data_IF_715490128627
#
_entry.id   IF_715490128627
#
_cell.length_a   1.000
_cell.length_b   1.000
_cell.length_c   1.000
_cell.angle_alpha   90.00
_cell.angle_beta   90.00
_cell.angle_gamma   90.00
#
_symmetry.space_group_name_H-M   'P 1'
#
loop_
_entity.id
_entity.type
_entity.pdbx_description
1 polymer ?
2 polymer ?
3 polymer ?
#
loop_
_entity_poly.entity_id
_entity_poly.type
_entity_poly.pdbx_seq_one_letter_code
_entity_poly.pdbx_strand_id
2 'polydeoxyribonucleotide' '(DG)(DA)(DA)(DA)(DT)(DG)(DT)(DG)(DA)(DG)(DC)(DG)(DA)(DG)(DT)(DA)(DA)(DC)(DA)(DA)(DC)(DC)(DG)' ?
3 'polydeoxyribonucleotide' '(DC)(DG)(DG)(DT)(DT)(DG)(DT)(DT)(DA)(DC)(DT)(DC)(DG)(DC)(DT)(DC)(DA)(DC)(DA)(DT)(DT)(DT)(DC)' ?
#
# COMPACT_ATOMS: atom_id res chain seq x y z
N UNK A 1 -14.72 13.55 -2.27
CA UNK A 1 -14.50 12.64 -3.42
C UNK A 1 -14.16 11.24 -2.94
N UNK A 2 -15.05 10.30 -3.22
CA UNK A 2 -14.85 8.91 -2.82
C UNK A 2 -13.82 8.23 -3.72
N UNK A 3 -12.73 7.72 -3.16
CA UNK A 3 -11.71 7.03 -3.93
C UNK A 3 -12.26 5.69 -4.44
N UNK A 4 -12.62 5.65 -5.72
CA UNK A 4 -13.15 4.43 -6.32
C UNK A 4 -12.08 3.36 -6.33
N UNK A 5 -12.48 2.11 -6.39
CA UNK A 5 -11.53 1.03 -6.39
C UNK A 5 -11.93 -0.02 -7.43
N UNK A 6 -11.04 -0.97 -7.65
CA UNK A 6 -11.28 -2.04 -8.60
C UNK A 6 -12.45 -2.90 -8.14
N UNK A 7 -12.76 -2.83 -6.85
CA UNK A 7 -13.87 -3.58 -6.29
C UNK A 7 -15.17 -3.03 -6.81
N UNK A 8 -15.19 -1.72 -6.99
CA UNK A 8 -16.38 -1.04 -7.49
C UNK A 8 -16.59 -1.41 -8.95
N UNK A 9 -15.51 -1.35 -9.71
CA UNK A 9 -15.55 -1.68 -11.13
C UNK A 9 -15.91 -3.14 -11.37
N UNK A 10 -15.23 -4.05 -10.68
CA UNK A 10 -15.47 -5.47 -10.85
C UNK A 10 -16.90 -5.84 -10.47
N UNK A 11 -17.37 -5.33 -9.33
CA UNK A 11 -18.73 -5.61 -8.88
C UNK A 11 -19.75 -5.15 -9.91
N UNK A 12 -19.58 -3.93 -10.41
CA UNK A 12 -20.47 -3.36 -11.40
C UNK A 12 -20.43 -4.13 -12.71
N UNK A 13 -19.23 -4.48 -13.15
CA UNK A 13 -19.04 -5.22 -14.39
C UNK A 13 -19.59 -6.64 -14.29
N UNK A 14 -19.59 -7.21 -13.09
CA UNK A 14 -20.06 -8.57 -12.90
C UNK A 14 -18.94 -9.57 -13.05
N UNK A 15 -17.75 -9.20 -12.60
CA UNK A 15 -16.58 -10.06 -12.68
C UNK A 15 -15.82 -10.05 -11.35
N UNK A 16 -14.73 -10.78 -11.31
CA UNK A 16 -13.90 -10.84 -10.13
C UNK A 16 -12.98 -9.63 -10.06
N UNK A 17 -12.81 -9.10 -8.85
CA UNK A 17 -11.94 -7.95 -8.60
C UNK A 17 -10.53 -8.06 -9.22
N UNK A 18 -10.17 -9.23 -9.75
CA UNK A 18 -8.87 -9.38 -10.37
C UNK A 18 -8.95 -9.07 -11.85
N UNK A 19 -10.02 -9.53 -12.50
CA UNK A 19 -10.22 -9.31 -13.93
C UNK A 19 -9.94 -7.86 -14.36
N UNK A 20 -10.25 -6.88 -13.52
CA UNK A 20 -10.02 -5.47 -13.84
C UNK A 20 -8.54 -5.11 -13.65
N UNK A 21 -7.86 -5.88 -12.84
CA UNK A 21 -6.45 -5.64 -12.52
C UNK A 21 -5.55 -6.16 -13.63
N UNK A 22 -6.00 -7.20 -14.31
CA UNK A 22 -5.21 -7.81 -15.37
C UNK A 22 -5.21 -6.95 -16.63
N UNK A 23 -6.22 -6.12 -16.79
CA UNK A 23 -6.32 -5.30 -17.99
C UNK A 23 -5.47 -4.05 -17.87
N UNK A 24 -5.26 -3.63 -16.62
CA UNK A 24 -4.49 -2.44 -16.33
C UNK A 24 -2.97 -2.66 -16.44
N UNK A 25 -2.53 -3.91 -16.33
CA UNK A 25 -1.11 -4.20 -16.40
C UNK A 25 -0.70 -4.89 -17.70
N UNK A 26 -1.32 -6.03 -18.00
CA UNK A 26 -0.98 -6.76 -19.21
C UNK A 26 -2.24 -6.98 -20.04
N UNK A 27 -3.02 -7.95 -19.60
CA UNK A 27 -4.30 -8.39 -20.20
C UNK A 27 -4.11 -9.69 -20.96
N UNK A 28 -3.18 -10.51 -20.46
CA UNK A 28 -2.91 -11.81 -21.03
C UNK A 28 -3.82 -12.84 -20.38
N UNK A 29 -4.30 -13.82 -21.16
CA UNK A 29 -5.21 -14.85 -20.66
C UNK A 29 -6.54 -14.23 -20.24
N UNK A 30 -7.17 -13.54 -21.18
CA UNK A 30 -8.43 -12.86 -20.95
C UNK A 30 -9.29 -12.83 -22.23
N UNK A 31 -10.60 -12.95 -22.06
CA UNK A 31 -11.51 -12.92 -23.21
C UNK A 31 -12.00 -11.50 -23.47
N UNK A 32 -12.15 -11.17 -24.75
CA UNK A 32 -12.60 -9.84 -25.18
C UNK A 32 -13.88 -9.39 -24.47
N UNK A 33 -14.84 -10.30 -24.33
CA UNK A 33 -16.12 -9.99 -23.67
C UNK A 33 -15.89 -9.53 -22.24
N UNK A 34 -15.03 -10.23 -21.53
CA UNK A 34 -14.71 -9.90 -20.15
C UNK A 34 -13.96 -8.58 -20.06
N UNK A 35 -13.11 -8.33 -21.05
CA UNK A 35 -12.32 -7.10 -21.07
C UNK A 35 -13.18 -5.87 -21.31
N UNK A 36 -14.05 -5.91 -22.32
CA UNK A 36 -14.91 -4.76 -22.62
C UNK A 36 -15.79 -4.42 -21.41
N UNK A 37 -16.29 -5.46 -20.76
CA UNK A 37 -17.13 -5.32 -19.58
C UNK A 37 -16.39 -4.55 -18.49
N UNK A 38 -15.13 -4.92 -18.35
CA UNK A 38 -14.24 -4.32 -17.37
C UNK A 38 -13.97 -2.83 -17.67
N UNK A 39 -13.65 -2.53 -18.93
CA UNK A 39 -13.32 -1.16 -19.34
C UNK A 39 -14.52 -0.21 -19.26
N UNK A 40 -15.69 -0.66 -19.72
CA UNK A 40 -16.89 0.16 -19.67
C UNK A 40 -17.31 0.47 -18.24
N UNK A 41 -17.09 -0.50 -17.34
CA UNK A 41 -17.46 -0.35 -15.93
C UNK A 41 -16.57 0.65 -15.21
N UNK A 42 -15.30 0.76 -15.63
CA UNK A 42 -14.38 1.65 -14.97
C UNK A 42 -14.61 3.10 -15.40
N UNK A 43 -15.12 3.28 -16.61
CA UNK A 43 -15.38 4.62 -17.13
C UNK A 43 -16.66 5.20 -16.56
N UNK A 44 -17.70 4.36 -16.42
CA UNK A 44 -18.99 4.79 -15.88
C UNK A 44 -18.85 5.23 -14.42
N UNK A 45 -18.09 4.46 -13.63
CA UNK A 45 -17.87 4.81 -12.23
C UNK A 45 -16.80 5.90 -12.09
N UNK A 46 -16.11 6.21 -13.19
CA UNK A 46 -15.05 7.22 -13.20
C UNK A 46 -13.98 6.84 -12.18
N UNK A 47 -13.56 5.58 -12.26
CA UNK A 47 -12.56 5.05 -11.36
C UNK A 47 -11.15 5.37 -11.83
N UNK A 48 -10.32 5.83 -10.91
CA UNK A 48 -8.93 6.15 -11.21
C UNK A 48 -8.03 5.14 -10.49
N UNK A 49 -7.21 4.38 -11.24
CA UNK A 49 -6.31 3.38 -10.66
C UNK A 49 -5.33 3.98 -9.64
N UNK A 50 -5.37 3.46 -8.42
CA UNK A 50 -4.48 3.93 -7.36
C UNK A 50 -3.12 3.29 -7.51
N UNK A 51 -2.18 4.05 -8.05
CA UNK A 51 -0.82 3.57 -8.29
C UNK A 51 -0.07 3.31 -6.97
N UNK A 52 -0.48 3.97 -5.90
CA UNK A 52 0.18 3.79 -4.60
C UNK A 52 0.15 2.32 -4.19
N UNK A 53 -1.01 1.69 -4.35
CA UNK A 53 -1.19 0.29 -4.01
C UNK A 53 -0.62 -0.61 -5.11
N UNK A 54 -0.59 -0.10 -6.34
CA UNK A 54 -0.07 -0.85 -7.49
C UNK A 54 1.38 -1.24 -7.26
N UNK A 55 2.17 -0.33 -6.72
CA UNK A 55 3.57 -0.59 -6.51
C UNK A 55 3.77 -1.28 -5.17
N UNK A 56 2.79 -1.13 -4.29
CA UNK A 56 2.82 -1.70 -2.95
C UNK A 56 2.86 -3.23 -3.00
N UNK A 57 2.13 -3.79 -3.95
CA UNK A 57 2.03 -5.24 -4.14
C UNK A 57 3.38 -5.90 -4.51
N UNK A 58 4.49 -5.17 -4.42
CA UNK A 58 5.78 -5.78 -4.70
C UNK A 58 6.50 -5.18 -5.89
N UNK A 59 6.57 -3.86 -5.96
CA UNK A 59 7.25 -3.21 -7.07
C UNK A 59 7.98 -1.96 -6.56
N UNK A 60 7.26 -0.84 -6.54
CA UNK A 60 7.77 0.46 -6.05
C UNK A 60 8.63 1.13 -7.11
N UNK A 61 8.32 0.83 -8.36
CA UNK A 61 9.05 1.39 -9.50
C UNK A 61 8.53 2.78 -9.84
N UNK A 62 9.14 3.79 -9.24
CA UNK A 62 8.72 5.16 -9.47
C UNK A 62 9.92 6.03 -9.84
N UNK B 1 19.98 -1.25 0.19
CA UNK B 1 18.63 -0.65 0.18
C UNK B 1 18.51 0.36 1.30
N UNK B 2 18.15 1.60 0.97
CA UNK B 2 18.00 2.62 1.99
C UNK B 2 16.56 2.60 2.53
N UNK B 3 15.55 2.80 1.68
CA UNK B 3 14.14 2.77 2.11
C UNK B 3 13.71 1.36 2.54
N UNK B 4 13.93 1.05 3.82
CA UNK B 4 13.56 -0.25 4.36
C UNK B 4 12.18 -0.20 5.01
N UNK B 5 11.66 -1.37 5.33
CA UNK B 5 10.35 -1.48 5.94
C UNK B 5 10.45 -1.30 7.46
N UNK B 6 9.31 -1.13 8.13
CA UNK B 6 9.31 -0.99 9.57
C UNK B 6 9.56 -2.34 10.20
N UNK B 7 9.30 -3.40 9.45
CA UNK B 7 9.56 -4.75 9.93
C UNK B 7 11.07 -4.89 10.05
N UNK B 8 11.74 -4.37 9.02
CA UNK B 8 13.20 -4.38 8.96
C UNK B 8 13.78 -3.67 10.18
N UNK B 9 13.18 -2.54 10.52
CA UNK B 9 13.61 -1.74 11.66
C UNK B 9 13.30 -2.48 12.97
N UNK B 10 12.09 -3.03 13.06
CA UNK B 10 11.66 -3.76 14.25
C UNK B 10 12.65 -4.84 14.63
N UNK B 11 13.07 -5.62 13.63
CA UNK B 11 14.02 -6.70 13.82
C UNK B 11 15.36 -6.20 14.33
N UNK B 12 15.96 -5.25 13.61
CA UNK B 12 17.27 -4.70 13.99
C UNK B 12 17.24 -4.16 15.42
N UNK B 13 16.23 -3.39 15.73
CA UNK B 13 16.09 -2.79 17.05
C UNK B 13 15.89 -3.83 18.14
N UNK B 14 15.42 -5.03 17.78
CA UNK B 14 15.19 -6.05 18.77
C UNK B 14 13.96 -5.75 19.61
N UNK B 15 12.86 -5.45 18.94
CA UNK B 15 11.59 -5.14 19.60
C UNK B 15 10.43 -5.70 18.76
N UNK B 16 9.23 -5.26 19.07
CA UNK B 16 8.06 -5.71 18.33
C UNK B 16 7.62 -4.64 17.34
N UNK B 17 6.84 -5.06 16.34
CA UNK B 17 6.35 -4.17 15.32
C UNK B 17 5.41 -3.11 15.93
N UNK B 18 4.89 -3.41 17.13
CA UNK B 18 3.98 -2.50 17.81
C UNK B 18 4.74 -1.32 18.42
N UNK B 19 5.88 -1.59 19.03
CA UNK B 19 6.66 -0.53 19.66
C UNK B 19 7.39 0.33 18.65
N UNK B 20 7.67 -0.24 17.49
CA UNK B 20 8.37 0.47 16.42
C UNK B 20 7.57 1.68 15.95
N UNK B 21 6.27 1.51 15.76
CA UNK B 21 5.41 2.62 15.33
C UNK B 21 5.16 3.57 16.49
N UNK B 22 5.19 3.02 17.70
CA UNK B 22 4.97 3.80 18.91
C UNK B 22 5.99 4.93 19.01
N UNK B 23 7.25 4.61 18.75
CA UNK B 23 8.31 5.60 18.78
C UNK B 23 8.01 6.75 17.82
N UNK B 24 7.59 6.39 16.61
CA UNK B 24 7.24 7.37 15.59
C UNK B 24 6.02 8.18 16.03
N UNK B 25 5.08 7.49 16.67
CA UNK B 25 3.87 8.12 17.15
C UNK B 25 4.19 9.17 18.20
N UNK B 26 5.34 9.00 18.87
CA UNK B 26 5.82 9.91 19.92
C UNK B 26 4.69 10.42 20.78
N UNK B 27 3.91 9.48 21.26
CA UNK B 27 2.74 9.81 22.09
C UNK B 27 2.21 8.64 22.88
N UNK B 28 2.42 7.43 22.38
CA UNK B 28 1.90 6.25 23.05
C UNK B 28 2.70 5.96 24.33
N UNK B 29 2.47 4.79 24.90
CA UNK B 29 3.18 4.36 26.08
C UNK B 29 4.55 3.88 25.66
N UNK B 30 5.40 4.80 25.26
CA UNK B 30 6.73 4.45 24.80
C UNK B 30 7.81 4.88 25.78
N UNK B 31 8.51 3.92 26.34
CA UNK B 31 9.60 4.22 27.26
C UNK B 31 10.76 4.92 26.51
N UNK B 32 11.63 5.57 27.27
CA UNK B 32 12.79 6.27 26.72
C UNK B 32 13.75 5.30 26.06
N UNK B 33 14.09 4.24 26.79
CA UNK B 33 14.99 3.21 26.29
C UNK B 33 14.46 2.58 25.00
N UNK B 34 13.16 2.38 24.95
CA UNK B 34 12.50 1.77 23.79
C UNK B 34 12.73 2.60 22.52
N UNK B 35 12.56 3.91 22.61
CA UNK B 35 12.75 4.77 21.44
C UNK B 35 14.20 4.80 21.00
N UNK B 36 15.12 4.77 21.97
CA UNK B 36 16.56 4.79 21.68
C UNK B 36 16.95 3.53 20.91
N UNK B 37 16.43 2.41 21.37
CA UNK B 37 16.67 1.13 20.75
C UNK B 37 16.17 1.14 19.30
N UNK B 38 14.92 1.57 19.11
CA UNK B 38 14.28 1.63 17.79
C UNK B 38 14.94 2.63 16.83
N UNK B 39 15.21 3.85 17.30
CA UNK B 39 15.79 4.88 16.45
C UNK B 39 17.16 4.46 15.93
N UNK B 40 17.80 3.53 16.60
CA UNK B 40 19.09 3.04 16.18
C UNK B 40 18.96 2.36 14.82
N UNK B 41 17.96 1.50 14.69
CA UNK B 41 17.72 0.79 13.44
C UNK B 41 17.28 1.76 12.36
N UNK B 42 16.53 2.76 12.80
CA UNK B 42 16.02 3.78 11.91
C UNK B 42 17.14 4.46 11.14
N UNK B 43 18.15 4.91 11.87
CA UNK B 43 19.29 5.57 11.25
C UNK B 43 20.20 4.57 10.51
N UNK B 44 20.60 3.51 11.21
CA UNK B 44 21.49 2.50 10.64
C UNK B 44 20.93 1.91 9.35
N UNK B 45 19.64 1.61 9.34
CA UNK B 45 19.02 1.03 8.16
C UNK B 45 18.39 2.10 7.26
N UNK B 46 18.23 3.33 7.75
CA UNK B 46 17.66 4.44 6.97
C UNK B 46 16.19 4.19 6.63
N UNK B 47 15.35 4.06 7.66
CA UNK B 47 13.93 3.83 7.45
C UNK B 47 13.30 5.02 6.74
N UNK B 48 12.60 4.75 5.65
CA UNK B 48 11.95 5.79 4.87
C UNK B 48 10.46 5.52 4.87
N UNK B 49 9.67 6.45 5.43
CA UNK B 49 8.23 6.28 5.49
C UNK B 49 7.58 6.35 4.11
N UNK B 50 6.92 5.27 3.73
CA UNK B 50 6.24 5.19 2.44
C UNK B 50 4.89 5.87 2.55
N UNK B 51 4.71 6.95 1.81
CA UNK B 51 3.47 7.71 1.84
C UNK B 51 2.30 6.85 1.35
N UNK B 52 2.57 6.02 0.36
CA UNK B 52 1.57 5.15 -0.21
C UNK B 52 1.11 4.10 0.79
N UNK B 53 2.07 3.50 1.49
CA UNK B 53 1.77 2.46 2.46
C UNK B 53 1.08 3.04 3.70
N UNK B 54 1.66 4.11 4.26
CA UNK B 54 1.11 4.76 5.44
C UNK B 54 -0.34 5.18 5.21
N UNK B 55 -0.63 5.67 4.02
CA UNK B 55 -1.97 6.10 3.65
C UNK B 55 -2.90 4.90 3.45
N UNK B 56 -2.39 3.87 2.80
CA UNK B 56 -3.16 2.67 2.51
C UNK B 56 -3.46 1.91 3.81
N UNK B 57 -2.58 2.08 4.80
CA UNK B 57 -2.71 1.45 6.12
C UNK B 57 -3.88 2.03 6.93
N UNK B 58 -4.60 2.98 6.38
CA UNK B 58 -5.72 3.55 7.11
C UNK B 58 -5.54 5.02 7.41
N UNK B 59 -4.64 5.66 6.70
CA UNK B 59 -4.37 7.07 6.88
C UNK B 59 -4.78 7.81 5.64
N UNK B 60 -5.89 8.50 5.72
CA UNK B 60 -6.43 9.27 4.61
C UNK B 60 -5.55 10.49 4.35
N UNK B 61 -4.42 10.25 3.71
CA UNK B 61 -3.48 11.31 3.41
C UNK B 61 -3.64 11.83 1.98
N UNK B 62 -4.38 11.10 1.16
CA UNK B 62 -4.60 11.51 -0.22
C UNK B 62 -6.10 11.58 -0.48
#
# INVERSE_FOLDING_TARGET
MKPVTLYDVAEYAGVSYQTVSRVVNQASHVSAKTREKVEAAMAELNYIPNRCAQQLAGKQSL
MKPVTLYDVAEYAGVSYQTVSRVVNQASHVSAKTREKVEAAMAELNYIPNRCAQQLAGKQSL
#
